data_IF_713471640158
#
_entry.id   IF_713471640158
#
_cell.length_a   1.000
_cell.length_b   1.000
_cell.length_c   1.000
_cell.angle_alpha   90.00
_cell.angle_beta   90.00
_cell.angle_gamma   90.00
#
_symmetry.space_group_name_H-M   'P 1'
#
loop_
_entity.id
_entity.type
_entity.pdbx_description
1 polymer ?
#
# COMPACT_ATOMS: atom_id res chain seq x y z
N UNK A 1 21.94 11.29 -23.69
CA UNK A 1 21.13 10.41 -23.60
C UNK A 1 21.29 10.57 -21.75
N UNK A 2 20.22 9.95 -21.67
CA UNK A 2 19.99 10.17 -20.12
C UNK A 2 21.05 9.29 -19.21
N UNK A 3 21.15 9.99 -18.29
CA UNK A 3 22.46 9.18 -17.67
C UNK A 3 21.96 7.88 -16.95
N UNK A 4 22.69 6.87 -17.22
CA UNK A 4 22.53 5.28 -16.42
C UNK A 4 22.83 5.52 -15.16
N UNK A 5 21.84 5.65 -13.74
CA UNK A 5 22.24 5.18 -12.93
C UNK A 5 23.05 3.52 -12.54
N UNK A 6 24.07 3.55 -11.81
CA UNK A 6 24.85 2.74 -11.29
C UNK A 6 24.41 1.86 -10.00
N UNK A 7 23.72 0.97 -9.99
CA UNK A 7 24.04 0.61 -8.82
C UNK A 7 24.17 -0.90 -8.42
N UNK A 8 24.48 -1.57 -7.04
CA UNK A 8 24.50 -2.97 -6.64
C UNK A 8 22.77 -3.80 -6.87
N UNK A 9 21.91 -3.01 -5.58
CA UNK A 9 20.65 -3.64 -6.10
C UNK A 9 19.53 -2.66 -6.32
N UNK A 10 18.47 -2.53 -7.32
CA UNK A 10 16.88 -1.75 -7.32
C UNK A 10 16.51 -2.12 -6.64
N UNK A 11 15.35 -0.85 -6.17
CA UNK A 11 14.36 -1.52 -4.91
C UNK A 11 13.50 -0.98 -5.63
N UNK A 12 12.16 -1.49 -6.06
CA UNK A 12 10.66 -1.34 -6.70
C UNK A 12 9.61 -1.02 -5.98
N UNK A 13 9.36 0.11 -5.05
CA UNK A 13 8.62 0.40 -4.54
C UNK A 13 9.14 0.89 -3.33
N UNK A 14 8.67 2.48 -2.70
CA UNK A 14 8.84 3.06 -1.54
C UNK A 14 8.10 2.93 -0.45
N UNK A 15 7.19 1.79 -0.61
CA UNK A 15 6.36 1.63 0.91
C UNK A 15 7.47 0.97 1.81
N UNK A 16 7.02 0.65 3.15
CA UNK A 16 7.69 0.66 4.39
C UNK A 16 8.42 -0.83 4.25
N UNK A 17 8.40 -1.83 3.07
CA UNK A 17 9.29 -2.85 3.17
C UNK A 17 10.22 -2.23 2.10
N UNK A 18 9.83 -1.73 1.27
CA UNK A 18 11.19 -1.40 0.10
C UNK A 18 11.92 -0.41 0.65
N UNK A 19 11.68 0.85 1.84
CA UNK A 19 12.04 1.75 2.69
C UNK A 19 13.08 0.73 3.44
N UNK A 20 12.74 -0.12 4.31
CA UNK A 20 13.30 -1.16 5.01
C UNK A 20 14.16 -2.38 4.61
N UNK A 21 14.27 -2.56 3.20
CA UNK A 21 15.15 -3.16 1.98
C UNK A 21 16.45 -2.03 1.94
N UNK A 22 16.05 -0.93 1.36
CA UNK A 22 17.25 0.17 1.65
C UNK A 22 18.12 0.05 2.96
N UNK A 23 17.64 0.28 3.90
CA UNK A 23 18.30 0.08 5.19
C UNK A 23 19.06 -1.02 5.17
N UNK A 24 18.20 -2.63 4.71
CA UNK A 24 18.97 -3.69 5.23
C UNK A 24 20.18 -4.10 4.44
N UNK A 25 19.51 -3.85 2.84
CA UNK A 25 21.12 -3.65 2.15
C UNK A 25 21.82 -2.71 2.16
N UNK A 26 22.11 -1.51 2.78
CA UNK A 26 23.00 -0.48 3.48
C UNK A 26 24.20 -0.75 4.36
N UNK A 27 23.50 -1.43 5.02
CA UNK A 27 23.90 -2.22 6.51
C UNK A 27 24.94 -3.89 6.25
N UNK A 28 24.97 -3.78 4.83
CA UNK A 28 25.50 -4.50 4.25
C UNK A 28 26.37 -3.95 3.36
N UNK A 29 26.68 -3.26 3.24
CA UNK A 29 27.13 -2.32 2.27
C UNK A 29 26.62 -2.22 0.88
N UNK A 30 25.75 -2.63 0.44
CA UNK A 30 25.31 -2.37 -0.82
C UNK A 30 24.38 -1.17 -1.34
N UNK A 31 24.51 -0.88 -2.41
CA UNK A 31 24.36 0.30 -2.82
C UNK A 31 22.80 0.58 -3.36
N UNK A 32 21.97 1.31 -3.53
CA UNK A 32 20.52 0.91 -3.59
C UNK A 32 20.04 2.04 -4.28
N UNK A 33 19.03 1.95 -5.27
CA UNK A 33 18.43 2.99 -5.91
C UNK A 33 16.65 2.28 -5.93
N UNK A 34 16.01 3.17 -4.90
CA UNK A 34 14.62 3.50 -4.81
C UNK A 34 14.09 3.90 -5.84
N UNK A 35 12.92 2.90 -6.78
CA UNK A 35 11.75 3.58 -7.50
C UNK A 35 10.68 3.36 -6.82
N UNK A 36 9.63 4.57 -7.10
CA UNK A 36 8.29 4.14 -7.07
C UNK A 36 7.01 4.92 -8.27
N UNK A 37 6.33 4.33 -8.35
CA UNK A 37 4.99 5.31 -8.96
C UNK A 37 4.56 6.14 -8.62
N UNK A 38 4.41 6.43 -7.02
CA UNK A 38 4.07 7.74 -6.08
C UNK A 38 5.31 8.53 -6.45
N UNK A 39 4.24 9.76 -6.17
CA UNK A 39 5.43 10.99 -6.09
C UNK A 39 6.42 11.15 -4.90
N UNK A 40 5.73 10.38 -3.76
CA UNK A 40 6.54 10.48 -2.99
C UNK A 40 6.61 9.31 -1.67
N UNK A 41 7.24 8.88 -1.32
CA UNK A 41 7.87 7.26 -0.55
C UNK A 41 6.59 7.43 0.24
N UNK A 42 6.57 6.09 0.76
CA UNK A 42 5.63 5.25 2.17
C UNK A 42 4.62 4.78 1.45
N UNK A 43 4.19 4.47 0.01
CA UNK A 43 3.29 3.28 -0.76
C UNK A 43 1.92 3.66 -0.21
N UNK A 44 1.25 3.00 0.56
CA UNK A 44 -0.09 2.74 0.62
C UNK A 44 -0.24 3.35 2.22
N UNK A 45 0.60 3.42 3.42
CA UNK A 45 0.66 4.06 4.10
C UNK A 45 0.57 5.57 3.81
N UNK A 46 1.03 5.97 3.25
CA UNK A 46 1.47 7.36 3.00
C UNK A 46 0.13 8.33 2.25
N UNK A 47 0.05 7.08 1.12
CA UNK A 47 -0.89 7.72 -0.01
C UNK A 47 -2.69 7.56 0.79
N UNK A 48 -2.88 6.35 0.96
CA UNK A 48 -4.39 6.09 1.52
C UNK A 48 -4.86 6.30 3.21
N UNK A 49 -3.68 5.99 4.26
CA UNK A 49 -3.99 6.15 5.53
C UNK A 49 -3.08 6.65 6.35
N UNK A 50 -2.68 7.97 6.47
CA UNK A 50 -1.54 8.68 6.50
C UNK A 50 -1.52 8.46 8.23
N UNK A 51 -2.91 8.78 8.87
CA UNK A 51 -3.28 8.97 9.95
C UNK A 51 -4.03 7.56 10.80
N UNK A 52 -3.97 6.52 10.07
CA UNK A 52 -4.30 5.33 10.51
C UNK A 52 -3.66 5.12 11.88
N UNK A 53 -3.85 4.69 12.83
CA UNK A 53 -2.66 3.66 13.09
C UNK A 53 -2.47 2.56 13.65
N UNK A 54 -1.65 2.28 13.64
CA UNK A 54 -0.55 1.04 13.25
C UNK A 54 -0.35 0.04 14.88
N UNK A 55 -1.03 -1.15 15.49
CA UNK A 55 -0.42 -1.59 16.42
C UNK A 55 0.36 -2.78 16.37
N UNK A 56 0.86 -3.62 15.25
CA UNK A 56 1.32 -4.48 15.24
C UNK A 56 2.82 -4.18 14.68
N UNK A 57 3.67 -2.70 14.85
CA UNK A 57 5.02 -2.90 14.64
C UNK A 57 5.50 -2.95 16.01
N UNK A 58 6.58 -3.46 16.15
CA UNK A 58 7.36 -3.80 17.14
C UNK A 58 7.95 -2.82 17.92
N UNK A 59 8.05 -2.27 19.55
CA UNK A 59 8.07 -1.52 19.81
C UNK A 59 7.63 0.27 19.79
N UNK A 60 6.39 -0.09 19.07
CA UNK A 60 5.29 0.49 19.25
C UNK A 60 3.97 0.21 19.93
N UNK A 61 3.20 0.33 21.05
CA UNK A 61 1.87 0.57 21.10
C UNK A 61 0.70 1.16 20.54
N UNK A 62 1.19 2.12 19.66
CA UNK A 62 0.36 2.15 18.54
C UNK A 62 1.51 3.29 17.59
N UNK A 63 1.24 3.37 16.64
CA UNK A 63 2.30 4.31 15.18
C UNK A 63 1.01 5.09 14.36
N UNK A 64 0.77 5.85 13.91
CA UNK A 64 0.40 6.56 12.79
C UNK A 64 1.34 5.87 11.15
N UNK A 65 0.77 5.87 10.61
CA UNK A 65 0.78 5.09 9.05
C UNK A 65 2.27 5.92 8.52
N UNK A 66 1.09 7.50 8.56
CA UNK A 66 3.04 8.52 7.93
C UNK A 66 3.87 8.53 9.08
N UNK A 67 3.80 8.55 10.68
CA UNK A 67 4.79 8.47 11.70
C UNK A 67 5.77 7.44 10.85
N UNK A 68 5.63 6.33 11.11
CA UNK A 68 6.13 5.11 10.71
C UNK A 68 6.70 5.51 9.33
N UNK A 69 6.39 5.66 8.59
CA UNK A 69 7.27 6.37 7.07
C UNK A 69 8.23 7.36 7.06
N UNK A 70 7.93 8.47 8.02
CA UNK A 70 8.93 9.38 8.15
C UNK A 70 9.74 8.71 9.34
N UNK A 71 9.43 8.02 9.73
CA UNK A 71 10.30 7.22 10.84
C UNK A 71 11.72 6.10 10.20
N UNK A 72 10.96 5.49 9.26
CA UNK A 72 11.83 4.28 7.88
C UNK A 72 12.82 5.71 7.22
N UNK A 73 12.16 6.73 6.65
CA UNK A 73 12.88 7.75 6.02
C UNK A 73 14.70 8.16 6.53
N UNK A 74 13.99 8.74 7.93
CA UNK A 74 14.90 8.84 8.95
C UNK A 74 15.85 7.92 8.68
N UNK A 75 15.46 6.82 9.05
CA UNK A 75 16.21 5.37 9.23
C UNK A 75 17.20 4.94 7.58
N UNK A 76 16.84 5.04 6.57
CA UNK A 76 17.50 4.97 5.41
C UNK A 76 18.41 6.48 5.24
N UNK A 77 18.39 7.80 5.91
CA UNK A 77 18.95 8.76 5.44
C UNK A 77 20.46 8.73 5.31
N UNK A 78 21.13 8.20 6.30
CA UNK A 78 22.67 7.86 6.13
C UNK A 78 23.08 6.84 4.89
N UNK A 79 22.43 6.30 4.21
CA UNK A 79 22.53 5.53 2.83
C UNK A 79 22.90 6.33 1.68
N UNK A 80 22.43 7.10 1.69
CA UNK A 80 21.56 8.36 0.77
C UNK A 80 21.55 8.01 -0.85
N UNK A 81 20.39 7.01 -0.94
CA UNK A 81 20.55 5.58 -1.74
C UNK A 81 19.32 6.81 -2.65
N UNK A 82 19.70 6.92 -4.42
CA UNK A 82 18.93 7.72 -5.08
C UNK A 82 17.69 7.57 -5.35
N UNK A 83 16.19 8.03 -5.21
CA UNK A 83 15.19 8.05 -5.42
C UNK A 83 14.42 8.54 -6.77
N UNK A 84 13.77 7.28 -7.42
CA UNK A 84 13.28 7.99 -8.71
C UNK A 84 11.94 7.74 -8.33
N UNK A 85 11.11 8.84 -7.89
CA UNK A 85 10.39 9.09 -7.55
C UNK A 85 8.66 9.23 -8.60
N UNK A 86 7.51 8.98 -8.89
CA UNK A 86 6.85 9.11 -9.89
C UNK A 86 6.90 8.61 -11.05
N UNK A 87 7.86 7.20 -11.05
CA UNK A 87 8.28 6.82 -12.37
C UNK A 87 7.83 5.59 -11.80
N UNK A 88 7.45 4.73 -13.24
CA UNK A 88 7.11 3.68 -12.87
C UNK A 88 8.02 2.56 -14.17
N UNK A 89 8.61 1.83 -13.70
CA UNK A 89 9.24 1.23 -14.23
C UNK A 89 8.70 -0.43 -15.24
N UNK A 90 9.04 -0.23 -16.44
CA UNK A 90 7.99 -0.57 -17.46
C UNK A 90 9.01 -1.65 -17.88
N UNK A 91 10.36 -1.28 -18.10
CA UNK A 91 11.05 -2.95 -18.64
C UNK A 91 12.17 -3.21 -17.46
N UNK A 92 12.03 -4.57 -17.88
CA UNK A 92 13.03 -5.15 -17.16
C UNK A 92 13.79 -6.23 -17.66
N UNK A 93 15.16 -6.57 -18.38
CA UNK A 93 15.95 -6.98 -19.10
C UNK A 93 17.64 -7.54 -17.98
N UNK A 94 17.75 -8.74 -18.48
CA UNK A 94 19.05 -8.95 -18.41
C UNK A 94 18.76 -10.07 -17.07
N UNK A 95 20.04 -10.39 -16.38
CA UNK A 95 19.99 -11.59 -15.28
C UNK A 95 20.95 -11.13 -14.09
N UNK A 96 21.03 -11.97 -13.15
CA UNK A 96 21.73 -11.63 -12.58
C UNK A 96 23.30 -11.52 -12.46
N UNK A 97 23.46 -10.01 -11.74
CA UNK A 97 24.81 -9.25 -12.18
C UNK A 97 24.80 -8.24 -13.47
N UNK A 98 23.58 -8.32 -14.02
CA UNK A 98 23.75 -7.26 -15.07
C UNK A 98 22.32 -6.56 -15.38
N UNK A 99 21.20 -6.46 -14.65
CA UNK A 99 19.77 -6.18 -14.93
C UNK A 99 20.07 -4.81 -15.59
N UNK A 100 19.13 -4.42 -16.41
CA UNK A 100 18.86 -3.47 -17.07
C UNK A 100 17.37 -3.02 -16.66
N UNK A 101 17.19 -1.90 -16.33
CA UNK A 101 15.60 -1.55 -15.79
C UNK A 101 15.41 -0.36 -16.58
N UNK A 102 14.09 -0.05 -17.00
CA UNK A 102 14.11 1.43 -17.83
C UNK A 102 12.24 2.10 -17.01
N UNK A 103 12.14 3.25 -17.37
CA UNK A 103 11.03 4.05 -16.53
C UNK A 103 10.50 4.45 -17.93
N UNK A 104 9.04 4.91 -17.18
CA UNK A 104 8.25 5.41 -18.71
C UNK A 104 8.50 6.73 -18.40
N UNK A 105 9.43 7.79 -17.51
CA UNK A 105 9.73 8.88 -17.75
C UNK A 105 11.71 8.87 -18.43
N UNK A 106 11.54 7.65 -18.87
CA UNK A 106 12.98 7.70 -19.57
C UNK A 106 13.96 7.18 -18.85
N UNK A 107 13.99 7.65 -17.54
CA UNK A 107 14.62 6.75 -16.48
C UNK A 107 15.91 6.02 -16.88
N UNK A 108 16.99 5.09 -16.65
CA UNK A 108 17.57 3.75 -16.82
C UNK A 108 18.58 3.60 -15.50
N UNK A 109 18.66 2.54 -15.20
CA UNK A 109 19.11 1.91 -14.15
C UNK A 109 19.87 0.24 -14.31
N UNK A 110 21.35 0.41 -14.39
CA UNK A 110 22.02 -0.90 -14.36
C UNK A 110 22.07 -1.21 -12.94
N UNK A 111 21.69 -2.31 -12.90
CA UNK A 111 21.59 -3.11 -11.00
C UNK A 111 22.21 -4.70 -11.21
N UNK A 112 22.71 -5.56 -10.18
CA UNK A 112 23.55 -6.93 -10.44
C UNK A 112 22.26 -7.38 -9.62
N UNK A 113 21.01 -6.62 -8.98
CA UNK A 113 19.76 -7.17 -8.41
C UNK A 113 18.88 -6.56 -8.25
N UNK A 114 17.63 -7.35 -8.41
CA UNK A 114 16.09 -6.15 -7.90
C UNK A 114 15.28 -6.80 -7.13
N UNK A 115 15.31 -6.08 -6.31
CA UNK A 115 14.10 -5.94 -5.06
C UNK A 115 12.77 -5.80 -5.40
N UNK A 116 11.88 -6.57 -5.71
CA UNK A 116 10.05 -5.77 -5.74
C UNK A 116 9.28 -5.67 -4.81
N UNK A 117 9.51 -4.47 -4.11
CA UNK A 117 8.35 -4.18 -3.07
C UNK A 117 7.18 -3.44 -3.05
N UNK A 118 6.49 -3.49 -4.69
CA UNK A 118 5.33 -3.36 -4.79
C UNK A 118 4.80 -3.22 -4.60
N UNK A 119 3.83 -3.98 -2.99
CA UNK A 119 3.08 -3.58 -2.29
C UNK A 119 1.65 -4.84 -3.13
N UNK A 120 0.42 -3.72 -3.70
CA UNK A 120 -0.29 -4.64 -4.19
C UNK A 120 0.02 -4.34 -5.78
N UNK A 121 0.81 -4.09 -6.30
CA UNK A 121 1.19 -3.59 -7.43
C UNK A 121 1.04 -1.75 -7.87
N UNK A 122 0.29 -1.47 -9.42
CA UNK A 122 -0.35 -0.19 -9.42
C UNK A 122 -1.66 -0.45 -8.66
N UNK A 123 -2.00 0.14 -7.51
CA UNK A 123 -3.14 0.15 -7.24
C UNK A 123 -4.04 1.72 -7.05
N UNK A 124 -5.40 1.34 -7.95
CA UNK A 124 -6.43 2.21 -8.08
C UNK A 124 -7.50 1.51 -6.94
N UNK A 125 -8.37 2.65 -7.29
CA UNK A 125 -9.71 2.26 -6.23
C UNK A 125 -10.70 1.12 -6.89
N UNK A 126 -11.12 0.12 -6.29
CA UNK A 126 -12.34 -0.53 -7.12
C UNK A 126 -13.18 0.68 -7.39
N UNK A 127 -13.39 1.14 -8.52
CA UNK A 127 -14.29 2.24 -8.68
C UNK A 127 -16.07 1.63 -8.67
N UNK A 128 -17.32 2.23 -8.16
CA UNK A 128 -17.98 1.93 -8.32
C UNK A 128 -18.86 2.14 -9.15
N UNK A 129 -19.25 1.60 -10.60
CA UNK A 129 -20.17 1.69 -11.69
C UNK A 129 -21.24 2.84 -11.87
N UNK A 130 -21.10 3.63 -11.27
CA UNK A 130 -22.44 4.89 -11.07
C UNK A 130 -21.65 6.10 -12.30
N UNK A 131 -23.30 6.56 -12.68
CA UNK A 131 -23.04 7.62 -13.89
C UNK A 131 -22.63 8.93 -13.30
N UNK A 132 -21.60 9.70 -14.34
CA UNK A 132 -20.96 10.90 -13.56
C UNK A 132 -20.03 10.71 -12.16
N UNK A 133 -19.88 9.80 -12.10
CA UNK A 133 -18.72 9.56 -11.23
C UNK A 133 -17.45 10.71 -11.12
N UNK A 134 -17.04 10.40 -12.23
CA UNK A 134 -15.89 11.19 -12.29
C UNK A 134 -15.77 12.75 -12.16
N UNK A 135 -17.22 13.32 -12.32
CA UNK A 135 -17.10 14.56 -11.91
C UNK A 135 -17.17 14.86 -10.48
N UNK A 136 -17.70 13.88 -9.66
CA UNK A 136 -17.35 13.91 -8.07
C UNK A 136 -16.05 13.63 -7.62
N UNK A 137 -15.35 12.40 -8.40
CA UNK A 137 -13.88 12.57 -7.67
C UNK A 137 -13.01 13.83 -8.15
N UNK A 138 -13.58 14.61 -9.10
CA UNK A 138 -12.61 15.62 -9.19
C UNK A 138 -12.53 16.84 -8.28
N UNK A 139 -13.80 16.91 -7.92
CA UNK A 139 -14.35 17.69 -6.87
C UNK A 139 -13.44 17.03 -5.52
N UNK A 140 -13.43 15.83 -5.22
CA UNK A 140 -13.44 14.96 -3.67
C UNK A 140 -14.74 15.01 -3.21
N UNK A 141 -15.57 15.12 -3.79
CA UNK A 141 -17.17 14.83 -3.20
C UNK A 141 -17.30 12.99 -3.19
N UNK A 142 -16.78 12.38 -4.30
CA UNK A 142 -15.98 11.17 -3.86
C UNK A 142 -14.79 10.52 -3.43
N UNK A 143 -14.61 9.82 -2.34
CA UNK A 143 -12.87 9.46 -2.11
C UNK A 143 -13.06 8.78 -2.07
N UNK A 144 -11.81 7.28 -1.74
CA UNK A 144 -11.48 6.08 -1.89
C UNK A 144 -10.42 5.55 -0.62
N UNK A 145 -10.22 7.00 0.29
CA UNK A 145 -9.23 6.98 1.24
C UNK A 145 -9.70 8.59 1.68
N UNK A 146 -9.07 8.28 3.59
CA UNK A 146 -9.75 9.89 3.93
C UNK A 146 -7.68 10.39 4.29
N UNK A 147 -7.24 11.20 3.58
CA UNK A 147 -6.13 11.92 4.22
C UNK A 147 -6.26 12.89 5.55
N UNK A 148 -7.16 13.37 5.38
CA UNK A 148 -7.28 14.14 6.39
C UNK A 148 -8.93 14.36 6.79
N UNK A 149 -9.14 13.74 8.47
CA UNK A 149 -10.18 13.64 8.87
C UNK A 149 -11.08 14.51 9.13
N UNK A 150 -10.41 15.78 9.21
CA UNK A 150 -11.04 16.97 10.53
C UNK A 150 -11.48 17.66 9.10
N UNK A 151 -11.24 17.70 8.13
CA UNK A 151 -11.52 18.22 6.51
C UNK A 151 -13.24 17.17 6.59
N UNK A 152 -13.62 16.62 7.20
CA UNK A 152 -14.70 15.68 7.17
C UNK A 152 -15.87 16.43 8.19
N UNK A 153 -15.18 17.21 9.28
CA UNK A 153 -16.04 17.82 10.00
C UNK A 153 -17.24 18.29 10.19
N UNK A 154 -18.52 18.00 10.64
CA UNK A 154 -19.17 18.96 10.74
C UNK A 154 -20.34 18.30 9.11
N UNK A 155 -19.53 17.41 8.19
CA UNK A 155 -20.24 16.84 6.89
C UNK A 155 -21.43 15.61 7.25
N UNK A 156 -21.96 15.57 6.06
CA UNK A 156 -22.71 14.20 5.93
C UNK A 156 -22.06 13.43 5.26
N UNK A 157 -21.21 12.32 6.03
CA UNK A 157 -20.51 11.28 4.96
C UNK A 157 -21.32 9.49 5.00
N UNK A 158 -21.10 9.47 3.22
CA UNK A 158 -21.79 8.24 3.55
C UNK A 158 -20.56 7.49 3.08
N UNK A 159 -20.49 6.59 3.75
CA UNK A 159 -19.34 5.13 3.50
C UNK A 159 -19.93 3.87 3.11
N UNK A 160 -19.23 3.63 2.07
CA UNK A 160 -19.73 2.14 1.73
C UNK A 160 -18.59 1.51 1.64
N UNK A 161 -18.95 0.15 2.00
CA UNK A 161 -18.28 -0.55 2.27
C UNK A 161 -18.62 -1.91 3.55
N UNK A 162 -18.13 -2.65 3.53
CA UNK A 162 -17.78 -3.66 4.99
C UNK A 162 -16.84 -4.77 5.27
N UNK A 163 -15.66 -4.27 4.66
CA UNK A 163 -14.36 -4.83 5.23
C UNK A 163 -13.85 -3.82 6.47
N UNK A 164 -12.77 -3.91 7.08
CA UNK A 164 -12.05 -3.15 8.02
C UNK A 164 -12.13 -1.94 7.76
N UNK A 165 -11.41 -1.28 6.75
CA UNK A 165 -11.56 0.28 6.81
C UNK A 165 -12.57 0.81 6.18
N UNK A 166 -13.75 0.11 6.18
CA UNK A 166 -15.25 0.69 6.08
C UNK A 166 -15.36 0.85 7.90
N UNK A 167 -15.58 -0.19 8.69
CA UNK A 167 -15.95 -0.01 9.27
C UNK A 167 -14.55 1.04 10.68
N UNK A 168 -13.73 0.88 10.20
CA UNK A 168 -12.28 1.94 11.19
C UNK A 168 -12.84 3.32 10.56
N UNK A 169 -13.08 3.32 9.64
CA UNK A 169 -13.26 5.12 9.43
C UNK A 169 -14.52 5.47 9.50
N UNK A 170 -15.66 4.76 10.49
CA UNK A 170 -16.77 4.58 10.57
C UNK A 170 -16.84 5.15 11.47
N UNK A 171 -16.21 4.53 12.30
CA UNK A 171 -15.96 5.16 14.18
C UNK A 171 -14.70 5.71 14.29
N UNK A 172 -14.05 5.56 13.50
CA UNK A 172 -13.14 7.14 13.19
C UNK A 172 -13.64 8.38 13.19
N UNK A 173 -14.72 8.71 12.55
CA UNK A 173 -15.55 9.39 12.19
C UNK A 173 -16.78 10.12 12.98
N UNK A 174 -17.46 8.73 13.52
CA UNK A 174 -18.43 8.84 14.35
C UNK A 174 -18.88 10.30 15.05
N UNK A 175 -17.40 11.09 15.60
CA UNK A 175 -17.64 11.75 16.51
C UNK A 175 -17.40 13.40 15.68
N UNK A 176 -16.96 13.43 14.38
CA UNK A 176 -16.76 14.37 13.49
C UNK A 176 -17.57 14.70 12.60
N UNK A 177 -18.38 14.15 12.08
CA UNK A 177 -18.98 14.15 11.13
C UNK A 177 -20.73 13.29 11.29
N UNK A 178 -21.27 12.99 10.67
CA UNK A 178 -23.08 12.49 10.34
C UNK A 178 -22.62 11.55 9.42
N UNK A 179 -21.84 10.28 10.16
CA UNK A 179 -21.74 8.85 9.26
C UNK A 179 -23.11 8.34 9.43
N UNK A 180 -23.09 7.51 7.70
CA UNK A 180 -24.31 6.57 7.21
C UNK A 180 -23.07 5.01 6.68
N UNK A 181 -23.30 4.03 6.75
CA UNK A 181 -22.44 3.14 6.41
C UNK A 181 -23.41 2.23 5.77
N UNK A 182 -23.03 2.05 3.94
CA UNK A 182 -23.62 1.62 3.43
C UNK A 182 -23.35 -0.35 3.13
N UNK A 183 -24.10 -1.05 3.13
CA UNK A 183 -23.65 -2.80 3.42
C UNK A 183 -24.74 -3.28 2.53
N UNK A 184 -24.20 -4.13 1.55
CA UNK A 184 -25.42 -4.80 0.79
C UNK A 184 -25.37 -6.26 1.85
N UNK A 185 -24.49 -6.73 2.42
CA UNK A 185 -24.44 -8.07 3.41
C UNK A 185 -24.92 -7.24 4.95
N UNK A 186 -25.92 -8.68 6.04
CA UNK A 186 -26.09 -8.26 6.85
C UNK A 186 -25.17 -8.44 7.97
N UNK A 187 -23.88 -8.99 7.51
CA UNK A 187 -22.78 -9.28 8.18
C UNK A 187 -21.76 -8.79 7.61
N UNK A 188 -21.14 -7.67 8.19
CA UNK A 188 -19.66 -6.69 7.83
C UNK A 188 -18.48 -7.97 7.87
N UNK A 189 -17.31 -7.83 7.05
CA UNK A 189 -15.77 -8.86 6.88
C UNK A 189 -14.78 -8.30 7.33
N UNK A 190 -15.09 -6.89 8.34
CA UNK A 190 -14.43 -6.76 9.35
C UNK A 190 -14.22 -7.92 10.64
N UNK A 191 -13.21 -7.15 11.13
CA UNK A 191 -12.96 -7.87 12.48
C UNK A 191 -13.99 -7.99 13.50
N UNK A 192 -14.00 -8.92 14.38
CA UNK A 192 -15.29 -9.12 14.85
C UNK A 192 -15.40 -8.25 16.38
N UNK A 193 -14.07 -7.61 16.85
CA UNK A 193 -14.28 -6.84 17.75
C UNK A 193 -15.03 -5.14 17.53
N UNK A 194 -14.19 -5.05 16.01
CA UNK A 194 -14.27 -3.85 15.04
C UNK A 194 -15.78 -3.66 14.45
N UNK A 195 -16.56 -4.99 14.43
CA UNK A 195 -18.00 -4.76 13.76
C UNK A 195 -19.04 -4.66 15.02
N UNK A 196 -18.55 -5.30 16.14
CA UNK A 196 -19.69 -5.20 17.13
C UNK A 196 -19.41 -4.06 17.65
N UNK A 197 -18.45 -3.15 17.62
CA UNK A 197 -17.84 -1.56 17.85
C UNK A 197 -18.98 -1.08 17.06
N UNK A 198 -19.07 -1.10 15.83
CA UNK A 198 -19.66 0.10 15.24
C UNK A 198 -21.15 -0.73 15.02
N UNK A 199 -22.07 -1.83 15.41
CA UNK A 199 -23.26 -2.01 15.84
C UNK A 199 -23.21 -1.79 17.38
N UNK A 200 -22.56 -1.37 17.96
CA UNK A 200 -22.79 -0.87 19.42
C UNK A 200 -22.85 1.13 19.30
N UNK A 201 -22.00 1.21 18.22
CA UNK A 201 -22.28 2.66 17.99
C UNK A 201 -23.73 3.44 17.05
N UNK A 202 -23.69 2.17 16.47
CA UNK A 202 -25.38 2.42 15.27
C UNK A 202 -26.39 2.54 16.80
N UNK A 203 -26.40 1.22 17.71
CA UNK A 203 -27.60 1.39 18.72
C UNK A 203 -27.64 2.49 19.62
N UNK A 204 -26.90 3.37 19.74
CA UNK A 204 -26.44 4.63 20.22
C UNK A 204 -26.56 5.45 19.40
N UNK A 205 -27.27 5.61 18.42
CA UNK A 205 -27.38 6.36 17.29
C UNK A 205 -26.21 7.29 16.79
N UNK A 206 -25.12 7.18 17.24
CA UNK A 206 -23.94 7.69 16.81
C UNK A 206 -23.28 7.80 15.13
N UNK A 207 -24.19 6.41 14.72
CA UNK A 207 -23.73 5.98 13.08
C UNK A 207 -25.10 5.37 12.52
N UNK A 208 -25.61 5.85 11.57
CA UNK A 208 -26.51 5.09 10.75
C UNK A 208 -25.96 4.06 9.91
N UNK A 209 -26.59 2.29 9.90
CA UNK A 209 -26.51 1.18 9.47
C UNK A 209 -27.67 0.90 8.45
N UNK A 210 -26.83 1.31 6.90
CA UNK A 210 -28.21 1.13 5.55
C UNK A 210 -27.98 -0.16 4.97
N UNK A 211 -28.54 -0.91 5.75
CA UNK A 211 -28.45 -2.75 5.26
C UNK A 211 -29.90 -3.35 5.35
N UNK A 212 -30.02 -4.08 4.15
CA UNK A 212 -28.92 -3.96 3.52
C UNK A 212 -28.93 -3.66 1.85
N UNK A 213 -28.13 -2.68 1.47
CA UNK A 213 -28.45 -1.56 0.42
C UNK A 213 -26.83 -1.74 -0.36
N UNK A 214 -27.23 -1.69 -1.50
CA UNK A 214 -26.05 -1.08 -2.57
C UNK A 214 -25.80 0.37 -2.76
N UNK A 215 -24.86 1.07 -3.29
CA UNK A 215 -24.57 2.19 -4.19
C UNK A 215 -25.03 1.78 -5.16
N UNK A 216 -26.16 2.90 -5.37
CA UNK A 216 -27.13 3.37 -7.34
C UNK A 216 -26.93 4.44 -7.89
N UNK A 217 -27.17 5.20 -7.06
CA UNK A 217 -26.88 6.35 -7.81
C UNK A 217 -26.54 8.11 -7.16
N UNK A 218 -25.87 8.53 -7.88
CA UNK A 218 -25.02 10.07 -7.07
C UNK A 218 -26.08 10.95 -7.39
N UNK A 219 -26.28 11.88 -6.79
CA UNK A 219 -27.19 13.45 -6.89
C UNK A 219 -26.61 14.18 -6.63
N UNK A 220 -26.30 15.43 -6.95
CA UNK A 220 -26.23 17.01 -6.82
C UNK A 220 -25.32 17.54 -8.22
N UNK A 221 -25.47 18.70 -7.72
CA UNK A 221 -24.80 19.58 -9.09
C UNK A 221 -23.02 20.24 -9.32
N UNK A 222 -22.79 20.26 -10.45
CA UNK A 222 -21.71 21.04 -10.87
C UNK A 222 -20.44 20.33 -9.69
N UNK A 223 -20.53 18.59 -9.63
CA UNK A 223 -19.37 17.87 -9.06
C UNK A 223 -19.50 18.07 -7.81
N UNK A 224 -20.85 18.90 -6.96
CA UNK A 224 -21.24 18.40 -5.50
C UNK A 224 -22.03 18.00 -5.02
N UNK A 225 -22.33 16.84 -4.45
CA UNK A 225 -22.42 15.94 -3.96
C UNK A 225 -23.82 16.50 -3.14
N UNK A 226 -25.00 16.32 -2.99
CA UNK A 226 -26.13 16.19 -2.28
C UNK A 226 -26.86 14.84 -1.56
N UNK A 227 -26.75 14.37 -2.56
CA UNK A 227 -27.22 12.71 -2.40
C UNK A 227 -26.61 11.51 -3.01
N UNK A 228 -26.75 10.40 -1.88
CA UNK A 228 -26.16 8.98 -2.02
C UNK A 228 -27.69 8.27 -2.44
N UNK A 229 -28.14 7.95 -3.27
CA UNK A 229 -29.62 6.47 -3.75
C UNK A 229 -28.53 5.08 -3.86
N UNK A 230 -29.51 4.72 -2.65
CA UNK A 230 -29.04 3.35 -2.29
C UNK A 230 -30.14 2.47 -3.04
N UNK A 231 -29.52 1.14 -3.30
CA UNK A 231 -31.35 0.06 -3.53
C UNK A 231 -30.72 -0.95 -2.86
N UNK A 232 -31.60 -2.26 -2.35
CA UNK A 232 -31.62 -3.26 -2.29
C UNK A 232 -31.84 -4.32 -3.13
N UNK A 233 -31.09 -5.26 -3.57
CA UNK A 233 -31.49 -6.50 -4.23
C UNK A 233 -33.18 -6.44 -5.24
N UNK A 234 -33.59 -6.68 -4.14
CA UNK A 234 -34.88 -6.14 -4.66
C UNK A 234 -35.63 -5.14 -5.24
N UNK A 235 -34.62 -3.61 -5.34
CA UNK A 235 -34.79 -2.96 -6.20
C UNK A 235 -35.66 -1.76 -5.25
N UNK A 236 -35.89 -1.55 -3.80
CA UNK A 236 -35.92 -0.91 -3.00
C UNK A 236 -35.08 0.04 -3.19
N UNK A 237 -35.41 1.54 -3.30
CA UNK A 237 -34.54 2.37 -3.35
C UNK A 237 -35.16 3.48 -1.92
N UNK A 238 -33.45 4.11 -1.50
CA UNK A 238 -33.62 5.10 -0.31
C UNK A 238 -32.79 6.54 -1.21
N UNK A 239 -32.66 7.38 -0.68
CA UNK A 239 -32.37 8.30 -0.40
C UNK A 239 -31.24 8.91 0.77
N UNK A 240 -30.20 8.97 0.50
CA UNK A 240 -29.04 9.50 2.18
C UNK A 240 -29.05 10.87 1.40
N UNK A 241 -28.73 11.94 2.32
CA UNK A 241 -28.53 13.27 2.18
C UNK A 241 -26.46 13.03 2.34
N UNK A 242 -25.90 13.35 1.62
CA UNK A 242 -24.50 13.37 1.09
C UNK A 242 -23.90 14.80 1.17
N UNK A 243 -22.73 15.10 1.94
CA UNK A 243 -21.56 15.70 1.26
C UNK A 243 -20.41 15.25 0.64
N UNK A 244 -20.06 14.01 0.95
CA UNK A 244 -19.00 12.67 0.52
C UNK A 244 -19.42 11.68 1.10
N UNK A 245 -19.22 10.82 -0.38
CA UNK A 245 -18.87 9.65 -0.53
C UNK A 245 -17.45 8.75 -0.14
N UNK A 246 -17.42 8.30 0.69
CA UNK A 246 -16.43 7.39 0.91
C UNK A 246 -16.55 5.75 0.42
N UNK A 247 -16.15 5.25 -0.91
CA UNK A 247 -15.85 4.26 -1.40
C UNK A 247 -15.00 3.20 -1.08
N UNK A 248 -15.05 2.42 0.13
CA UNK A 248 -14.27 1.53 0.40
C UNK A 248 -14.63 -0.24 0.03
N UNK A 249 -14.48 0.09 -1.32
CA UNK A 249 -14.44 -1.82 -1.99
C UNK A 249 -13.42 -2.62 -2.85
N UNK A 250 -11.72 -1.98 -1.16
CA UNK A 250 -11.16 -2.53 -1.55
C UNK A 250 -10.05 -1.78 -3.13
N UNK A 251 -8.67 -2.10 -2.96
CA UNK A 251 -8.22 -2.00 -4.30
C UNK A 251 -7.69 -2.81 -5.76
N UNK A 252 -7.87 -2.85 -6.56
CA UNK A 252 -7.92 -3.24 -7.73
C UNK A 252 -5.75 -3.33 -8.00
N UNK A 253 -5.37 -4.64 -7.19
CA UNK A 253 -4.22 -4.79 -7.00
C UNK A 253 -4.05 -5.30 -8.55
N UNK A 254 -3.13 -4.51 -9.37
CA UNK A 254 -2.40 -4.61 -10.60
C UNK A 254 -1.05 -4.67 -10.79
N UNK A 255 -0.17 -6.20 -11.11
CA UNK A 255 1.07 -5.74 -10.87
C UNK A 255 1.76 -4.98 -12.09
N UNK A 256 0.65 -4.45 -13.71
CA UNK A 256 1.20 -4.04 -14.37
C UNK A 256 2.31 -4.69 -15.24
N UNK A 257 3.08 -4.01 -15.47
CA UNK A 257 4.39 -4.24 -16.43
C UNK A 257 5.21 -5.30 -16.02
N UNK A 258 5.30 -5.72 -14.49
CA UNK A 258 5.98 -6.24 -13.39
C UNK A 258 5.71 -7.97 -13.70
N UNK A 259 4.01 -8.04 -14.26
CA UNK A 259 3.42 -9.18 -14.67
C UNK A 259 4.00 -10.02 -15.78
N UNK A 260 4.55 -9.38 -16.51
CA UNK A 260 5.15 -9.60 -18.01
C UNK A 260 6.59 -10.21 -17.63
N UNK A 261 7.24 -9.64 -16.71
CA UNK A 261 8.40 -10.03 -16.26
C UNK A 261 9.55 -11.45 -16.34
N UNK A 262 8.49 -12.66 -16.71
CA UNK A 262 8.67 -13.92 -16.76
C UNK A 262 8.72 -14.56 -15.07
N UNK A 263 8.75 -14.18 -14.03
CA UNK A 263 8.49 -14.37 -12.63
C UNK A 263 7.28 -15.81 -12.66
N UNK A 264 7.10 -16.55 -12.14
CA UNK A 264 5.93 -17.48 -11.45
C UNK A 264 4.63 -16.58 -10.62
N UNK A 265 3.73 -16.22 -11.05
CA UNK A 265 2.46 -15.36 -10.04
C UNK A 265 1.87 -16.66 -9.70
N UNK A 266 1.15 -16.45 -8.49
CA UNK A 266 -0.07 -17.02 -8.21
C UNK A 266 -1.24 -15.98 -7.61
N UNK A 267 -2.44 -16.06 -8.37
CA UNK A 267 -3.17 -14.50 -7.87
C UNK A 267 -3.08 -13.39 -7.79
N UNK A 268 -2.53 -12.96 -8.72
CA UNK A 268 -1.80 -11.53 -9.01
C UNK A 268 -0.34 -11.30 -7.81
N UNK A 269 0.46 -12.25 -7.73
CA UNK A 269 1.26 -12.35 -5.94
C UNK A 269 2.54 -13.00 -6.51
N UNK A 270 3.87 -12.51 -6.65
CA UNK A 270 4.63 -13.46 -7.38
C UNK A 270 5.10 -14.27 -6.24
N UNK A 271 5.32 -15.51 -6.59
CA UNK A 271 5.69 -16.73 -6.00
C UNK A 271 7.40 -16.64 -5.45
N UNK A 272 7.70 -16.54 -4.47
CA UNK A 272 8.82 -16.49 -4.22
C UNK A 272 9.07 -17.94 -3.29
N UNK A 273 10.19 -17.76 -2.93
CA UNK A 273 11.15 -18.98 -1.79
C UNK A 273 10.67 -18.17 -0.64
N UNK A 274 10.47 -18.88 0.39
CA UNK A 274 10.28 -18.44 1.96
C UNK A 274 11.35 -18.03 2.76
N UNK A 275 12.49 -18.75 2.28
CA UNK A 275 13.70 -18.73 3.44
C UNK A 275 14.77 -17.49 2.40
N UNK A 276 14.71 -16.96 1.14
CA UNK A 276 15.41 -16.13 0.56
C UNK A 276 14.31 -15.24 -0.05
N UNK A 277 13.24 -15.29 -0.25
CA UNK A 277 12.00 -14.35 -1.09
C UNK A 277 13.14 -14.08 -2.31
N UNK A 278 13.64 -15.35 -2.85
CA UNK A 278 13.73 -15.62 -4.45
C UNK A 278 12.37 -15.72 -5.05
N UNK A 279 12.21 -15.01 -6.14
CA UNK A 279 11.47 -15.16 -7.38
C UNK A 279 12.20 -16.50 -8.04
N UNK A 280 11.00 -17.13 -8.93
CA UNK A 280 11.56 -17.91 -10.32
C UNK A 280 12.31 -17.32 -11.06
N UNK A 281 12.48 -16.02 -11.14
CA UNK A 281 13.67 -15.70 -12.52
C UNK A 281 15.06 -14.62 -11.23
N UNK A 282 16.08 -15.76 -11.19
CA UNK A 282 17.23 -15.56 -10.69
C UNK A 282 17.71 -14.07 -10.84
N UNK A 283 17.99 -13.71 -9.40
CA UNK A 283 18.73 -12.17 -9.06
C UNK A 283 17.60 -10.88 -8.70
N UNK A 284 16.24 -12.05 -8.91
CA UNK A 284 14.83 -11.05 -9.02
C UNK A 284 14.12 -11.57 -7.05
N UNK A 285 14.28 -10.98 -6.79
CA UNK A 285 13.50 -10.82 -5.23
C UNK A 285 12.23 -10.00 -4.99
N UNK A 286 11.03 -11.13 -4.22
CA UNK A 286 9.86 -10.08 -3.88
C UNK A 286 9.69 -10.07 -2.78
N UNK A 287 9.15 -9.26 -2.29
CA UNK A 287 9.19 -8.69 -0.20
C UNK A 287 7.82 -7.94 -0.39
N UNK A 288 6.93 -8.13 1.22
CA UNK A 288 6.02 -7.57 1.24
C UNK A 288 4.75 -8.23 0.70
N UNK A 289 3.53 -7.03 0.76
CA UNK A 289 2.23 -7.72 0.23
C UNK A 289 2.45 -8.71 -1.36
N UNK A 290 3.64 -8.27 -1.93
CA UNK A 290 3.33 -8.42 -3.68
C UNK A 290 4.29 -9.89 -3.91
N UNK A 291 4.41 -10.69 -2.73
CA UNK A 291 5.19 -11.94 -2.50
C UNK A 291 4.28 -12.43 -2.17
N UNK A 292 3.92 -13.74 -2.05
CA UNK A 292 3.49 -15.28 -1.91
C UNK A 292 3.82 -16.27 -1.77
N UNK A 293 3.89 -17.16 -0.70
CA UNK A 293 4.09 -18.17 -0.40
C UNK A 293 3.61 -19.06 0.64
N UNK A 294 3.58 -20.24 1.39
CA UNK A 294 2.72 -20.78 2.01
C UNK A 294 2.91 -20.28 3.72
N UNK A 295 1.97 -19.84 4.40
CA UNK A 295 2.28 -19.09 5.54
C UNK A 295 2.80 -17.71 5.77
N UNK A 296 2.20 -17.35 4.22
CA UNK A 296 2.33 -15.77 4.35
C UNK A 296 1.30 -14.83 4.99
N UNK A 297 1.67 -14.10 5.35
CA UNK A 297 0.65 -12.82 6.78
C UNK A 297 1.35 -11.56 6.08
N UNK A 298 -0.22 -10.69 5.38
CA UNK A 298 0.13 -9.49 5.11
C UNK A 298 0.36 -8.21 6.43
N UNK A 299 1.60 -8.51 6.38
CA UNK A 299 1.45 -7.54 7.87
C UNK A 299 3.19 -6.44 7.56
N UNK A 300 2.97 -5.52 8.04
CA UNK A 300 4.33 -4.88 7.38
C UNK A 300 5.39 -5.23 8.40
N UNK A 301 5.50 -5.79 9.35
CA UNK A 301 6.43 -6.51 10.03
C UNK A 301 7.01 -7.90 9.28
N UNK A 302 5.60 -8.41 8.53
CA UNK A 302 6.69 -9.83 7.77
C UNK A 302 7.37 -9.13 6.44
N UNK A 303 6.40 -8.22 5.99
CA UNK A 303 7.64 -7.19 4.86
C UNK A 303 9.15 -6.86 5.49
N UNK A 304 9.39 -6.70 6.74
CA UNK A 304 10.90 -6.25 7.13
C UNK A 304 11.39 -7.27 7.45
N UNK A 305 10.62 -8.45 8.15
CA UNK A 305 11.83 -9.65 7.64
C UNK A 305 12.12 -10.33 6.79
N UNK A 306 11.55 -10.19 5.45
CA UNK A 306 11.15 -10.38 3.99
C UNK A 306 12.60 -9.62 3.56
N UNK A 307 12.36 -8.37 4.09
CA UNK A 307 13.49 -7.22 3.57
C UNK A 307 14.48 -7.57 4.28
N UNK A 308 15.09 -8.20 5.03
CA UNK A 308 16.37 -8.55 5.99
C UNK A 308 16.58 -10.09 5.07
N UNK A 309 15.97 -11.00 4.97
CA UNK A 309 16.15 -12.19 4.40
C UNK A 309 17.07 -11.91 2.57
N UNK A 310 15.87 -11.24 2.12
CA UNK A 310 16.08 -10.93 0.48
C UNK A 310 17.95 -9.98 0.62
N UNK A 311 18.00 -8.56 1.55
CA UNK A 311 19.28 -8.45 1.52
C UNK A 311 20.31 -9.59 1.72
N UNK A 312 20.42 -10.41 2.60
CA UNK A 312 21.38 -11.72 2.62
C UNK A 312 21.72 -12.27 1.83
N UNK A 313 20.34 -13.21 1.12
CA UNK A 313 20.36 -13.56 0.06
C UNK A 313 21.01 -12.81 -1.41
N UNK A 314 20.61 -12.23 -1.71
CA UNK A 314 21.10 -10.71 -2.53
C UNK A 314 22.75 -10.47 -2.46
N UNK A 315 23.24 -10.82 -0.92
CA UNK A 315 24.52 -10.20 -0.82
C UNK A 315 25.69 -11.64 -1.30
N UNK A 316 24.99 -12.55 -0.69
CA UNK A 316 25.66 -14.48 -1.25
C UNK A 316 25.47 -14.38 -2.51
N UNK A 317 24.38 -13.62 -3.58
CA UNK A 317 24.78 -13.47 -4.93
C UNK A 317 25.71 -13.29 -5.11
N UNK A 318 25.52 -11.95 -4.74
CA UNK A 318 26.73 -11.04 -5.74
C UNK A 318 28.43 -10.90 -5.03
N UNK A 319 28.40 -11.53 -3.85
CA UNK A 319 30.08 -12.55 -3.37
C UNK A 319 30.11 -13.76 -3.25
N UNK A 320 29.94 -14.56 -4.08
CA UNK A 320 30.12 -16.28 -4.21
C UNK A 320 31.32 -16.41 -3.40
N UNK A 321 31.08 -17.42 -2.59
CA UNK A 321 32.53 -18.08 -1.92
C UNK A 321 33.09 -16.86 -1.01
N UNK A 322 31.95 -16.02 -0.43
CA UNK A 322 33.08 -15.10 0.54
C UNK A 322 31.98 -15.73 1.85
N UNK A 323 32.43 -15.55 3.04
CA UNK A 323 31.93 -15.88 3.92
C UNK A 323 31.44 -14.14 4.33
N UNK A 324 29.68 -14.31 5.02
CA UNK A 324 29.79 -13.12 5.57
C UNK A 324 29.70 -13.28 6.72
N UNK A 325 30.71 -12.09 7.34
CA UNK A 325 30.73 -12.32 8.62
C UNK A 325 29.77 -11.47 9.25
N UNK A 326 28.63 -12.14 9.91
CA UNK A 326 28.05 -11.34 10.54
C UNK A 326 28.21 -10.46 11.74
N UNK A 327 27.66 -9.69 11.85
CA UNK A 327 28.36 -8.28 12.76
C UNK A 327 26.88 -7.85 12.89
N UNK A 328 26.64 -8.01 14.40
CA UNK A 328 25.25 -7.21 15.11
C UNK A 328 25.84 -5.87 14.79
N UNK A 329 24.57 -4.74 14.57
CA UNK A 329 24.48 -3.37 14.32
C UNK A 329 24.59 -2.95 15.61
N UNK A 330 24.63 -3.73 16.79
CA UNK A 330 25.38 -2.96 17.83
C UNK A 330 26.72 -2.49 18.24
N UNK A 331 27.56 -3.77 17.20
CA UNK A 331 29.07 -3.71 17.40
C UNK A 331 29.70 -2.58 16.36
N UNK A 332 28.96 -2.84 14.92
CA UNK A 332 29.08 -1.93 13.59
C UNK A 332 28.97 -0.49 13.62
N UNK A 333 27.93 -0.25 14.34
CA UNK A 333 26.74 0.93 13.90
C UNK A 333 26.09 0.75 12.64
N UNK A 334 25.98 2.18 12.43
CA UNK A 334 25.60 2.93 11.08
C UNK A 334 26.69 2.98 9.95
N UNK A 335 26.63 1.63 8.91
CA UNK A 335 27.86 2.33 7.92
C UNK A 335 27.78 4.21 7.44
N UNK A 336 28.51 5.15 7.75
CA UNK A 336 28.73 6.12 6.67
C UNK A 336 27.75 7.49 7.91
N UNK A 337 27.43 6.57 9.29
CA UNK A 337 27.24 7.24 10.31
C UNK A 337 28.40 8.30 11.59
#
# INVERSE_FOLDING_TARGET
>A
MPETLETDVAVIGAGPAGLFAVFELGMLKLRAVLVDALAEAGGQCAALYPEKPIYDIPAHPAIDAGALVAALERQIAPFAAPRLLGQVVVALSGGPGAFALETDAGSRIAARAVVIAAGAGAFGPNRPPLAGLAAYEATGAVRYFVRDREALRGRRVVIAGGGDSAVDWALALKDLARVAVVHRRPRFRAAPETAAALEEAAARGEVELVIPYQLHALHGEAGALGGVEVATLAGETRMLPADVLLAFFGLAAELGPIAAWGMALDQHRITVDPATCATSRPGVYAIGDVAQYPGKLKLILQGFSEAAMAAHAIWDLLHPGQALHFAYSTTTGIPGG
#
